data_IF_646325065485
#
_entry.id   IF_646325065485
#
_cell.length_a   1.000
_cell.length_b   1.000
_cell.length_c   1.000
_cell.angle_alpha   90.00
_cell.angle_beta   90.00
_cell.angle_gamma   90.00
#
_symmetry.space_group_name_H-M   'P 1'
#
loop_
_entity.id
_entity.type
_entity.pdbx_description
1 polymer ?
#
# COMPACT_ATOMS: atom_id res chain seq x y z
N UNK A 1 10.22 -31.02 2.29
CA UNK A 1 11.26 -29.95 2.16
C UNK A 1 10.49 -28.53 3.23
N UNK A 2 11.23 -28.33 3.88
CA UNK A 2 11.15 -27.35 4.57
C UNK A 2 11.36 -26.11 3.78
N UNK A 3 10.38 -25.07 3.47
CA UNK A 3 10.68 -24.31 2.94
C UNK A 3 11.10 -23.25 3.87
N UNK A 4 12.66 -23.14 3.64
CA UNK A 4 12.77 -22.09 4.79
C UNK A 4 12.17 -20.74 4.68
N UNK A 5 11.12 -20.22 5.88
CA UNK A 5 10.53 -18.55 5.58
C UNK A 5 11.69 -18.07 5.15
N UNK A 6 11.19 -17.03 4.16
CA UNK A 6 12.27 -16.05 3.58
C UNK A 6 12.26 -15.00 4.74
N UNK A 7 13.40 -14.48 4.65
CA UNK A 7 13.56 -13.35 5.45
C UNK A 7 14.07 -11.69 4.72
N UNK A 8 12.45 -11.34 4.98
CA UNK A 8 11.72 -10.02 4.40
C UNK A 8 11.71 -9.28 5.29
N UNK A 9 12.52 -9.28 6.53
CA UNK A 9 12.72 -7.82 7.88
C UNK A 9 13.16 -6.74 7.46
N UNK A 10 14.39 -6.58 6.36
CA UNK A 10 14.45 -5.57 5.25
C UNK A 10 12.74 -4.64 4.78
N UNK A 11 12.13 -5.14 4.53
CA UNK A 11 10.78 -4.78 4.08
C UNK A 11 9.59 -4.43 4.74
N UNK A 12 9.99 -5.28 6.31
CA UNK A 12 8.84 -4.58 6.86
C UNK A 12 9.70 -3.67 8.16
N UNK A 13 10.96 -3.39 8.02
CA UNK A 13 11.09 -2.17 9.01
C UNK A 13 12.34 -1.64 8.22
N UNK A 14 12.17 -1.34 6.50
CA UNK A 14 13.50 -0.87 5.84
C UNK A 14 13.71 0.03 6.55
N UNK A 15 15.29 0.18 6.82
CA UNK A 15 15.75 1.71 7.23
C UNK A 15 15.75 2.58 6.52
N UNK A 16 14.92 3.44 6.68
CA UNK A 16 14.48 4.78 5.79
C UNK A 16 15.63 5.53 5.19
N UNK A 17 17.10 5.28 5.76
CA UNK A 17 17.70 6.11 4.95
C UNK A 17 17.73 6.06 3.83
N UNK A 18 17.67 7.75 2.66
CA UNK A 18 17.01 7.70 1.52
C UNK A 18 18.66 7.85 0.64
N UNK A 19 19.87 7.48 1.58
CA UNK A 19 20.97 7.32 0.83
C UNK A 19 21.12 6.21 0.20
N UNK A 20 21.04 5.55 -0.97
CA UNK A 20 21.07 4.35 -1.32
C UNK A 20 22.69 4.24 -2.07
N UNK A 21 23.01 5.36 -2.55
CA UNK A 21 24.50 5.18 -3.19
C UNK A 21 25.69 6.13 -2.42
N UNK A 22 25.22 4.96 -1.01
CA UNK A 22 26.81 4.97 -0.23
C UNK A 22 27.81 4.44 -0.78
N UNK A 23 29.01 5.09 -0.80
CA UNK A 23 30.14 4.63 -1.34
C UNK A 23 31.05 3.85 -0.22
N UNK A 24 31.14 2.44 0.13
CA UNK A 24 32.14 1.62 1.22
C UNK A 24 32.93 0.98 0.49
N UNK A 25 34.39 1.00 0.83
CA UNK A 25 35.20 0.21 0.35
C UNK A 25 35.18 0.31 -1.36
N UNK A 26 35.25 1.44 -1.62
CA UNK A 26 34.98 1.52 -3.54
C UNK A 26 33.82 0.91 -4.24
N UNK A 27 33.20 0.29 -3.08
CA UNK A 27 31.48 -0.44 -3.75
C UNK A 27 30.18 0.48 -3.38
N UNK A 28 29.15 0.93 -4.18
CA UNK A 28 27.87 1.69 -3.84
C UNK A 28 27.23 0.17 -2.84
N UNK A 29 26.98 0.88 -2.02
CA UNK A 29 25.81 0.25 -0.96
C UNK A 29 24.93 1.04 -0.29
N UNK A 30 23.15 0.26 -0.07
CA UNK A 30 22.26 1.40 0.33
C UNK A 30 22.78 1.14 2.17
N UNK A 31 22.67 2.64 2.31
CA UNK A 31 22.79 3.25 4.32
C UNK A 31 21.60 2.22 4.54
N UNK A 32 21.92 1.31 5.77
CA UNK A 32 21.60 0.40 6.04
C UNK A 32 20.90 1.14 7.93
N UNK A 33 21.30 2.11 8.10
CA UNK A 33 21.41 2.77 9.29
C UNK A 33 19.32 3.48 9.64
N UNK A 34 19.30 3.38 11.05
CA UNK A 34 17.60 3.94 11.04
C UNK A 34 18.03 5.56 10.76
N UNK A 35 17.10 5.89 10.42
CA UNK A 35 16.90 7.17 10.08
C UNK A 35 16.53 8.36 11.23
N UNK A 36 16.86 9.34 11.47
CA UNK A 36 16.87 10.49 12.34
C UNK A 36 16.56 11.66 11.95
N UNK A 37 17.20 11.88 11.18
CA UNK A 37 17.01 13.70 10.57
C UNK A 37 16.21 13.22 9.14
N UNK A 38 15.08 13.98 9.36
CA UNK A 38 14.15 14.31 7.99
C UNK A 38 14.77 15.27 7.05
N UNK A 39 14.48 15.34 5.86
CA UNK A 39 14.97 16.84 4.88
C UNK A 39 14.47 17.59 5.03
N UNK A 40 14.53 18.85 6.01
CA UNK A 40 13.69 20.09 6.25
C UNK A 40 13.48 20.93 5.06
N UNK A 41 13.49 20.81 3.90
CA UNK A 41 13.10 21.16 2.74
C UNK A 41 11.61 20.67 2.71
N UNK A 42 11.97 19.66 2.02
CA UNK A 42 10.77 18.81 1.50
C UNK A 42 10.05 17.93 2.05
N UNK A 43 10.57 17.94 3.40
CA UNK A 43 10.13 16.86 4.02
C UNK A 43 9.73 15.51 3.84
N UNK A 44 10.11 14.77 2.57
CA UNK A 44 9.81 13.75 1.57
C UNK A 44 10.78 13.18 1.89
N UNK A 45 11.92 13.07 2.46
CA UNK A 45 12.88 11.85 2.81
C UNK A 45 14.09 11.82 3.98
N UNK A 46 14.37 11.29 4.63
CA UNK A 46 15.20 11.47 5.66
C UNK A 46 16.13 10.27 5.86
N UNK A 47 17.49 10.76 6.78
CA UNK A 47 18.89 10.12 6.77
C UNK A 47 19.24 9.88 8.44
N UNK A 48 20.05 8.96 8.66
CA UNK A 48 20.31 8.73 9.80
C UNK A 48 21.39 9.95 9.71
N UNK A 49 22.01 10.89 8.67
CA UNK A 49 23.25 11.61 9.37
C UNK A 49 23.13 12.73 7.88
N UNK A 50 23.92 13.46 8.23
CA UNK A 50 24.14 14.88 7.70
C UNK A 50 24.93 14.74 6.13
N UNK A 51 26.16 13.66 6.41
CA UNK A 51 27.05 13.20 5.69
C UNK A 51 26.00 12.32 4.20
N UNK A 52 25.23 11.48 5.23
CA UNK A 52 24.49 10.54 3.73
C UNK A 52 23.49 11.74 3.48
N UNK A 53 22.73 12.56 3.79
CA UNK A 53 21.97 14.02 2.84
C UNK A 53 22.78 14.59 2.00
N UNK A 54 24.30 14.69 2.61
CA UNK A 54 25.79 15.23 1.38
C UNK A 54 25.47 14.28 0.21
N UNK A 55 25.66 13.36 0.72
CA UNK A 55 26.34 12.12 -0.74
C UNK A 55 24.76 11.51 -1.49
N UNK A 56 23.62 11.54 -1.16
CA UNK A 56 22.85 11.51 -1.83
C UNK A 56 22.35 12.97 -2.69
N UNK A 57 22.62 13.98 -2.20
CA UNK A 57 21.73 15.46 -2.59
C UNK A 57 22.02 15.65 -3.97
N UNK A 58 23.20 15.05 -4.70
CA UNK A 58 22.91 15.17 -6.37
C UNK A 58 21.47 14.21 -6.91
N UNK A 59 21.33 13.05 -6.13
CA UNK A 59 20.13 12.66 -6.87
C UNK A 59 19.03 13.00 -6.15
N UNK A 60 18.69 13.40 -5.10
CA UNK A 60 17.54 14.50 -3.95
C UNK A 60 17.73 15.78 -4.58
N UNK A 61 18.37 16.77 -5.04
CA UNK A 61 18.38 18.04 -5.09
C UNK A 61 17.24 18.10 -6.38
N UNK A 62 17.10 17.52 -7.47
CA UNK A 62 16.39 17.63 -8.42
C UNK A 62 14.31 17.51 -7.92
N UNK A 63 14.33 16.47 -7.25
CA UNK A 63 13.11 16.17 -6.66
C UNK A 63 12.73 16.93 -5.34
N UNK A 64 13.95 18.07 -4.71
CA UNK A 64 14.08 18.45 -3.53
C UNK A 64 13.35 20.43 -3.69
N UNK A 65 13.86 20.04 -5.11
CA UNK A 65 14.02 21.68 -5.42
C UNK A 65 12.74 21.57 -6.66
N UNK A 66 11.58 20.70 -6.80
CA UNK A 66 10.77 20.61 -8.21
C UNK A 66 9.55 20.96 -7.48
N UNK A 67 9.15 21.64 -8.79
CA UNK A 67 7.97 22.26 -9.24
C UNK A 67 6.85 21.76 -8.18
N UNK A 68 6.25 20.53 -7.74
CA UNK A 68 5.93 19.79 -6.73
C UNK A 68 5.35 20.44 -5.47
N UNK A 69 6.79 20.85 -5.18
CA UNK A 69 7.06 21.04 -3.62
C UNK A 69 6.43 22.45 -3.68
N UNK A 70 6.15 23.21 -4.77
CA UNK A 70 5.82 24.67 -4.43
C UNK A 70 4.38 25.11 -3.70
N UNK A 71 3.62 26.00 -2.79
CA UNK A 71 3.09 26.58 -2.75
C UNK A 71 2.13 26.77 -4.09
N UNK A 72 2.47 27.03 -4.98
CA UNK A 72 1.90 27.17 -6.29
C UNK A 72 1.89 26.31 -7.56
N UNK A 73 1.81 24.77 -6.62
CA UNK A 73 1.86 23.44 -7.19
C UNK A 73 0.61 23.89 -7.76
N UNK A 74 -0.11 23.13 -9.34
CA UNK A 74 -1.61 22.89 -9.40
C UNK A 74 -0.87 21.16 -10.38
N UNK A 75 -1.82 20.61 -10.01
CA UNK A 75 -2.14 18.70 -10.76
C UNK A 75 -1.99 19.25 -12.11
N UNK A 76 -1.44 18.27 -13.01
CA UNK A 76 -1.26 18.87 -14.36
C UNK A 76 -2.68 18.60 -14.50
N UNK A 77 -3.49 17.69 -14.24
CA UNK A 77 -4.85 17.95 -14.54
C UNK A 77 -5.69 19.05 -14.67
N UNK A 78 -5.07 20.16 -13.58
CA UNK A 78 -5.74 21.32 -13.54
C UNK A 78 -4.68 21.98 -14.85
N UNK A 79 -4.01 21.82 -14.73
CA UNK A 79 -2.90 22.83 -15.77
C UNK A 79 -3.64 22.30 -17.26
N UNK A 80 -3.83 21.11 -17.88
CA UNK A 80 -4.49 20.75 -18.85
C UNK A 80 -5.81 20.71 -18.70
N UNK A 81 -6.65 21.53 -18.34
CA UNK A 81 -7.76 21.26 -17.81
C UNK A 81 -8.41 20.10 -18.16
N UNK A 82 -8.02 19.25 -17.96
CA UNK A 82 -8.55 17.75 -17.91
C UNK A 82 -8.98 17.10 -17.23
N UNK A 83 -10.05 16.30 -16.83
CA UNK A 83 -10.08 15.72 -15.68
C UNK A 83 -10.25 14.60 -15.08
N UNK A 84 -9.82 14.75 -13.83
CA UNK A 84 -8.68 13.83 -12.80
C UNK A 84 -9.50 13.00 -13.11
N UNK A 85 -8.79 11.39 -12.81
CA UNK A 85 -9.11 10.34 -12.93
C UNK A 85 -9.81 10.08 -11.78
N UNK A 86 -11.44 9.23 -12.05
CA UNK A 86 -12.52 8.95 -11.49
C UNK A 86 -12.94 10.19 -11.16
N UNK A 87 -13.44 11.30 -12.04
CA UNK A 87 -14.04 12.39 -12.20
C UNK A 87 -14.00 13.30 -11.18
N UNK A 88 -14.55 14.54 -11.78
CA UNK A 88 -14.95 15.81 -10.38
C UNK A 88 -15.62 15.19 -9.58
N UNK A 89 -14.59 15.44 -8.09
CA UNK A 89 -15.30 15.40 -6.79
C UNK A 89 -17.31 15.15 -7.06
N UNK A 90 -17.28 16.24 -7.25
CA UNK A 90 -19.19 16.44 -7.62
C UNK A 90 -19.78 15.95 -8.23
N UNK A 91 -19.11 14.99 -8.74
CA UNK A 91 -20.00 14.01 -10.37
C UNK A 91 -19.81 13.03 -10.51
N UNK A 92 -20.77 12.13 -9.39
CA UNK A 92 -21.22 10.61 -9.22
C UNK A 92 -21.37 9.89 -10.73
N UNK A 93 -20.23 9.19 -11.09
CA UNK A 93 -20.44 8.23 -12.24
C UNK A 93 -19.20 8.13 -13.30
N UNK A 94 -18.10 8.36 -13.30
CA UNK A 94 -17.44 8.08 -14.22
C UNK A 94 -16.76 6.86 -14.35
N UNK A 95 -16.34 6.46 -15.37
CA UNK A 95 -16.38 4.60 -15.77
C UNK A 95 -14.77 4.45 -16.10
N UNK A 96 -14.67 3.75 -15.30
CA UNK A 96 -13.36 2.98 -15.37
C UNK A 96 -12.31 3.09 -16.65
N UNK A 97 -11.42 4.36 -16.37
CA UNK A 97 -11.09 4.59 -17.57
C UNK A 97 -9.79 3.41 -17.90
N UNK A 98 -9.82 2.85 -18.83
CA UNK A 98 -9.01 2.00 -19.27
C UNK A 98 -7.70 2.64 -19.80
N UNK A 99 -6.32 2.18 -18.93
CA UNK A 99 -5.16 2.12 -19.76
C UNK A 99 -4.45 0.92 -20.10
N UNK A 100 -4.12 0.86 -21.42
CA UNK A 100 -3.99 -0.35 -21.79
C UNK A 100 -4.52 -1.37 -21.79
N UNK A 101 -4.49 -2.56 -21.01
CA UNK A 101 -5.46 -3.62 -21.41
C UNK A 101 -6.70 -2.90 -20.10
N UNK A 102 -8.05 -3.59 -20.50
CA UNK A 102 -9.03 -3.47 -19.81
C UNK A 102 -8.76 -4.01 -18.33
N UNK A 103 -7.60 -3.51 -17.42
CA UNK A 103 -7.26 -4.36 -16.15
C UNK A 103 -7.20 -3.13 -15.17
N UNK A 104 -7.78 -2.79 -14.15
CA UNK A 104 -7.52 -2.20 -12.85
C UNK A 104 -6.94 -2.63 -11.89
N UNK A 105 -5.98 -1.89 -11.38
CA UNK A 105 -5.01 -2.61 -10.21
C UNK A 105 -5.83 -2.53 -8.75
N UNK A 106 -6.67 -1.44 -9.01
CA UNK A 106 -6.80 -1.13 -7.44
C UNK A 106 -8.52 -0.56 -7.92
N UNK A 107 -9.19 -0.85 -6.27
CA UNK A 107 -10.56 0.17 -6.68
C UNK A 107 -10.74 1.89 -6.62
N UNK A 108 -11.62 2.17 -7.11
CA UNK A 108 -11.63 4.06 -7.32
C UNK A 108 -12.29 4.56 -5.97
N UNK A 109 -12.32 3.98 -4.85
CA UNK A 109 -12.90 4.39 -3.43
C UNK A 109 -12.16 4.15 -2.01
N UNK A 110 -11.57 5.45 -1.85
CA UNK A 110 -10.95 5.19 -0.10
C UNK A 110 -11.08 3.85 0.38
N UNK A 111 -10.23 3.61 1.29
CA UNK A 111 -11.08 2.42 2.21
C UNK A 111 -11.79 2.50 3.07
N UNK A 112 -13.08 1.99 3.49
CA UNK A 112 -13.99 2.65 3.89
C UNK A 112 -14.18 1.16 5.07
N UNK A 113 -14.38 1.23 6.34
CA UNK A 113 -15.11 0.39 6.83
C UNK A 113 -16.67 0.63 6.82
N UNK A 114 -17.46 -0.54 5.94
CA UNK A 114 -18.70 -1.01 5.63
C UNK A 114 -19.18 -0.93 6.77
N UNK A 115 -18.77 -1.59 7.88
CA UNK A 115 -20.06 -1.95 9.00
C UNK A 115 -19.95 -0.74 10.08
N UNK A 116 -18.67 -0.59 10.17
CA UNK A 116 -18.53 0.86 10.93
C UNK A 116 -19.34 0.32 12.61
N UNK A 117 -19.21 -0.75 13.00
CA UNK A 117 -19.92 -1.14 14.09
C UNK A 117 -20.33 -0.87 15.14
N UNK A 118 -19.10 0.52 15.56
CA UNK A 118 -19.42 1.23 17.04
C UNK A 118 -20.40 2.05 16.70
N UNK A 119 -20.48 2.76 15.30
CA UNK A 119 -21.55 3.75 15.50
C UNK A 119 -22.64 2.93 14.46
N UNK A 120 -23.05 1.45 13.81
CA UNK A 120 -24.18 1.51 13.14
C UNK A 120 -25.21 0.19 13.83
N UNK A 121 -24.21 -0.76 14.34
CA UNK A 121 -24.63 -2.23 14.99
C UNK A 121 -25.14 -2.15 16.34
N UNK A 122 -24.92 -0.99 17.41
CA UNK A 122 -25.16 -0.93 18.49
C UNK A 122 -24.03 -2.53 19.27
N UNK A 123 -24.57 -2.73 20.61
CA UNK A 123 -23.83 -3.69 21.53
C UNK A 123 -23.79 -5.00 21.16
N UNK A 124 -24.76 -5.45 20.67
CA UNK A 124 -25.39 -7.15 20.11
C UNK A 124 -24.25 -7.21 19.43
N UNK A 125 -23.70 -6.89 18.33
CA UNK A 125 -22.66 -7.13 17.47
C UNK A 125 -21.90 -7.87 17.93
N UNK A 126 -21.73 -8.02 19.23
CA UNK A 126 -20.42 -8.78 20.24
C UNK A 126 -20.55 -9.97 19.92
N UNK A 127 -21.78 -10.73 19.47
CA UNK A 127 -21.88 -12.07 19.43
C UNK A 127 -22.88 -12.68 18.36
N UNK A 128 -23.10 -11.40 17.40
CA UNK A 128 -24.01 -11.25 16.12
C UNK A 128 -23.05 -12.52 15.28
N UNK A 129 -23.65 -13.38 14.06
CA UNK A 129 -22.61 -13.83 13.11
C UNK A 129 -23.28 -12.40 12.09
N UNK A 130 -21.95 -12.20 11.69
CA UNK A 130 -22.59 -11.19 10.46
C UNK A 130 -21.56 -11.68 9.10
N UNK A 131 -22.51 -11.23 7.91
CA UNK A 131 -22.33 -11.81 6.47
C UNK A 131 -22.20 -11.10 5.49
N UNK A 132 -20.67 -10.70 5.19
CA UNK A 132 -20.43 -9.56 4.01
C UNK A 132 -20.13 -9.63 2.96
N UNK A 133 -20.89 -9.09 1.93
CA UNK A 133 -20.87 -9.16 0.12
C UNK A 133 -20.25 -8.07 -0.06
N UNK A 134 -18.66 -8.24 -0.57
CA UNK A 134 -17.91 -7.29 -1.28
C UNK A 134 -18.09 -7.67 -2.60
N UNK A 135 -19.07 -7.36 -3.26
CA UNK A 135 -19.30 -7.17 -5.16
C UNK A 135 -18.51 -6.44 -5.66
N UNK A 136 -17.95 -7.06 -7.02
CA UNK A 136 -17.15 -6.31 -7.81
C UNK A 136 -16.19 -5.51 -6.70
N UNK A 137 -15.11 -6.31 -6.25
CA UNK A 137 -14.15 -5.91 -4.63
C UNK A 137 -12.90 -5.92 -5.75
N UNK A 138 -12.44 -4.95 -6.60
CA UNK A 138 -11.19 -4.44 -7.52
C UNK A 138 -9.82 -4.78 -6.33
N UNK A 139 -10.09 -4.55 -5.38
CA UNK A 139 -9.18 -4.99 -4.21
C UNK A 139 -9.63 -5.27 -2.56
N UNK A 140 -8.67 -5.66 -1.79
CA UNK A 140 -9.05 -5.81 -0.16
C UNK A 140 -9.26 -5.19 0.68
N UNK A 141 -9.17 -3.43 0.14
CA UNK A 141 -9.13 -2.72 1.06
C UNK A 141 -10.58 -2.27 1.96
N UNK A 142 -11.20 -2.24 1.48
CA UNK A 142 -12.85 -2.75 2.48
C UNK A 142 -12.79 -3.67 3.64
N UNK A 143 -12.51 -4.77 2.31
CA UNK A 143 -12.29 -5.84 3.60
C UNK A 143 -11.46 -5.47 4.63
N UNK A 144 -10.42 -5.22 4.31
CA UNK A 144 -9.44 -5.24 5.54
C UNK A 144 -10.05 -4.62 6.45
N UNK A 145 -10.22 -3.12 6.17
CA UNK A 145 -11.02 -2.23 6.95
C UNK A 145 -11.83 -2.86 7.40
N UNK A 146 -12.82 -3.05 7.46
CA UNK A 146 -13.81 -3.12 7.89
C UNK A 146 -13.71 -4.72 8.88
N UNK A 147 -12.93 -5.59 8.37
CA UNK A 147 -12.62 -7.19 9.44
C UNK A 147 -11.76 -6.28 10.59
N UNK A 148 -10.85 -5.47 10.56
CA UNK A 148 -10.03 -4.46 11.44
C UNK A 148 -10.82 -3.75 11.99
N UNK A 149 -12.33 -3.39 11.90
CA UNK A 149 -12.97 -2.74 12.19
C UNK A 149 -13.78 -3.20 13.41
N UNK A 150 -13.96 -4.37 13.28
CA UNK A 150 -14.76 -5.42 14.48
C UNK A 150 -14.08 -4.80 15.92
N UNK A 151 -15.28 -5.08 16.68
CA UNK A 151 -15.16 -4.76 18.27
C UNK A 151 -13.93 -5.84 19.10
N UNK A 152 -13.11 -5.31 19.25
CA UNK A 152 -12.28 -5.82 20.42
C UNK A 152 -12.88 -6.70 21.26
N UNK A 153 -12.66 -8.29 21.18
CA UNK A 153 -13.49 -9.25 21.83
C UNK A 153 -14.26 -9.77 20.89
N UNK A 154 -14.66 -9.44 19.42
CA UNK A 154 -16.42 -9.73 18.78
C UNK A 154 -15.81 -11.36 18.94
N UNK A 155 -17.07 -12.28 19.30
CA UNK A 155 -17.34 -13.37 19.21
C UNK A 155 -17.96 -14.04 18.20
N UNK A 156 -18.75 -13.52 17.59
CA UNK A 156 -19.81 -13.65 16.25
C UNK A 156 -18.57 -14.24 15.35
N UNK A 157 -19.44 -15.21 14.01
CA UNK A 157 -18.37 -15.49 12.82
C UNK A 157 -18.94 -14.45 12.05
N UNK A 158 -17.51 -14.06 11.40
CA UNK A 158 -17.52 -13.42 10.44
C UNK A 158 -17.63 -13.98 8.95
N UNK A 159 -18.36 -13.82 7.90
CA UNK A 159 -18.62 -14.68 6.74
C UNK A 159 -17.95 -13.49 5.73
N UNK A 160 -16.85 -13.36 5.10
CA UNK A 160 -16.34 -12.30 3.85
C UNK A 160 -16.68 -12.91 2.51
N UNK A 161 -17.73 -12.45 1.63
CA UNK A 161 -17.85 -13.36 -0.10
C UNK A 161 -17.32 -11.71 -0.41
N UNK A 162 -16.21 -11.99 -1.47
CA UNK A 162 -15.68 -11.26 -2.31
C UNK A 162 -15.20 -11.85 -4.04
N UNK A 163 -16.11 -11.05 -4.80
CA UNK A 163 -15.52 -11.48 -6.22
C UNK A 163 -15.30 -10.61 -7.26
N UNK A 164 -14.79 -10.89 -8.31
CA UNK A 164 -14.81 -9.66 -9.61
C UNK A 164 -14.50 -10.46 -10.64
N UNK A 165 -15.39 -9.46 -12.00
CA UNK A 165 -15.48 -9.94 -12.78
C UNK A 165 -14.09 -10.55 -13.58
N UNK A 166 -13.09 -9.86 -13.25
CA UNK A 166 -11.61 -10.12 -13.94
C UNK A 166 -11.20 -11.32 -12.98
N UNK A 167 -10.67 -12.11 -13.77
CA UNK A 167 -9.87 -13.43 -13.11
C UNK A 167 -8.96 -12.58 -12.37
N UNK A 168 -7.89 -11.70 -12.82
CA UNK A 168 -6.75 -11.35 -12.53
C UNK A 168 -6.85 -10.70 -10.99
N UNK A 169 -7.95 -10.10 -11.36
CA UNK A 169 -8.25 -9.29 -9.42
C UNK A 169 -8.98 -10.20 -8.59
N UNK A 170 -9.60 -11.30 -8.78
CA UNK A 170 -9.79 -12.41 -8.16
C UNK A 170 -8.46 -13.12 -7.67
N UNK A 171 -7.45 -13.85 -8.44
CA UNK A 171 -6.55 -14.64 -8.36
C UNK A 171 -5.40 -13.63 -7.20
N UNK A 172 -5.25 -12.78 -7.81
CA UNK A 172 -4.36 -11.60 -6.97
C UNK A 172 -5.05 -11.52 -5.36
N UNK A 173 -6.35 -11.14 -5.21
CA UNK A 173 -6.70 -10.75 -3.91
C UNK A 173 -6.80 -12.62 -3.04
N UNK A 174 -7.12 -13.56 -3.67
CA UNK A 174 -6.92 -14.76 -3.56
C UNK A 174 -5.61 -14.69 -2.80
N UNK A 175 -4.46 -14.78 -3.65
CA UNK A 175 -3.17 -15.10 -3.38
C UNK A 175 -2.75 -13.84 -2.07
N UNK A 176 -3.07 -12.76 -1.86
CA UNK A 176 -2.76 -12.00 -0.47
C UNK A 176 -3.75 -12.94 0.98
N UNK A 177 -4.57 -13.04 0.54
CA UNK A 177 -5.89 -14.00 1.42
C UNK A 177 -4.88 -15.43 2.25
N UNK A 178 -4.17 -16.13 1.02
CA UNK A 178 -3.52 -17.08 0.96
C UNK A 178 -2.10 -16.61 1.78
N UNK A 179 -1.41 -15.96 1.55
CA UNK A 179 -0.06 -14.96 2.25
C UNK A 179 -0.69 -14.88 3.67
N UNK A 180 -1.60 -14.29 3.85
CA UNK A 180 -2.07 -14.06 5.32
C UNK A 180 -2.45 -14.87 6.11
N UNK A 181 -2.88 -16.22 5.68
CA UNK A 181 -3.16 -17.35 6.04
C UNK A 181 -1.81 -18.75 6.49
N UNK A 182 -1.11 -18.22 5.61
CA UNK A 182 -0.44 -19.04 5.31
C UNK A 182 1.89 -18.61 6.08
N UNK A 183 1.62 -17.05 6.33
CA UNK A 183 2.53 -16.69 7.03
C UNK A 183 2.35 -16.03 7.89
N UNK A 184 2.87 -16.12 9.20
CA UNK A 184 3.42 -14.75 10.16
C UNK A 184 2.92 -13.29 9.80
N UNK A 185 2.76 -12.26 10.18
CA UNK A 185 2.36 -10.95 9.56
C UNK A 185 3.57 -10.34 9.16
N UNK A 186 4.89 -10.64 10.29
CA UNK A 186 6.08 -10.08 9.84
C UNK A 186 6.79 -10.48 8.17
N UNK A 187 6.38 -11.40 7.99
CA UNK A 187 6.51 -12.21 6.55
C UNK A 187 4.89 -11.57 5.24
N UNK A 188 4.13 -12.11 5.81
CA UNK A 188 3.18 -11.83 5.05
C UNK A 188 2.65 -9.94 4.83
N UNK A 189 3.19 -9.40 5.68
CA UNK A 189 2.47 -8.55 5.12
C UNK A 189 3.52 -7.53 4.03
N UNK A 190 4.86 -7.57 4.51
CA UNK A 190 5.97 -7.47 2.95
C UNK A 190 5.08 -8.16 1.58
N UNK A 191 4.80 -8.99 1.65
CA UNK A 191 4.65 -10.11 0.28
C UNK A 191 3.06 -9.56 0.15
N UNK A 192 2.45 -8.98 1.04
CA UNK A 192 0.68 -8.29 0.20
C UNK A 192 0.66 -7.18 -0.08
N UNK A 193 1.89 -6.13 0.42
CA UNK A 193 2.18 -4.98 0.38
C UNK A 193 2.75 -5.24 -1.21
N UNK A 194 3.68 -5.58 -2.09
CA UNK A 194 4.38 -6.07 -2.68
C UNK A 194 3.45 -6.47 -3.56
N UNK A 195 2.04 -7.78 -3.34
CA UNK A 195 1.24 -8.23 -4.39
C UNK A 195 0.61 -6.76 -5.06
N UNK A 196 0.27 -6.21 -3.63
CA UNK A 196 -1.13 -4.86 -4.15
C UNK A 196 -0.36 -3.88 -4.79
N UNK A 197 1.34 -3.29 -4.59
CA UNK A 197 1.12 -2.04 -4.68
C UNK A 197 2.06 -2.09 -5.52
N UNK A 198 3.13 -2.72 -5.93
CA UNK A 198 4.50 -2.84 -6.79
C UNK A 198 4.07 -3.36 -8.17
N UNK A 199 5.02 -2.60 -8.99
CA UNK A 199 4.75 -3.14 -10.20
C UNK A 199 5.34 -3.76 -10.93
N UNK A 200 6.54 -4.47 -9.70
CA UNK A 200 7.62 -5.72 -9.96
C UNK A 200 7.68 -5.97 -8.57
N UNK A 201 7.66 -7.48 -8.40
CA UNK A 201 8.12 -8.45 -7.15
C UNK A 201 9.53 -8.22 -7.12
N UNK A 202 10.42 -8.25 -5.68
CA UNK A 202 11.36 -8.66 -5.17
C UNK A 202 11.72 -9.94 -5.32
N UNK A 203 12.82 -10.57 -5.93
CA UNK A 203 13.00 -12.13 -5.87
C UNK A 203 12.91 -12.87 -4.63
N UNK A 204 13.24 -12.58 -3.60
CA UNK A 204 12.98 -12.56 -2.16
C UNK A 204 11.28 -13.34 -2.17
N UNK A 205 10.40 -12.55 -2.43
CA UNK A 205 9.23 -12.67 -2.33
C UNK A 205 8.77 -13.83 -3.77
N UNK A 206 9.27 -13.75 -4.78
CA UNK A 206 8.57 -14.32 -5.72
C UNK A 206 8.89 -16.23 -5.32
N UNK A 207 10.32 -16.13 -4.58
CA UNK A 207 10.36 -17.44 -3.95
C UNK A 207 9.53 -17.89 -3.11
N UNK A 208 8.74 -17.44 -2.33
CA UNK A 208 8.16 -17.55 -1.20
C UNK A 208 6.36 -17.58 -1.78
N UNK A 209 6.20 -17.45 -2.40
CA UNK A 209 4.93 -17.42 -3.20
C UNK A 209 4.56 -18.81 -4.35
#
# INVERSE_FOLDING_TARGET
>A
MSSSTPDLSEFLDPPLCANTDRMVDSEISPCKEKATMVCSKCFLVQYCCKACQVTDWKRHKPICTSEHLKETYLPRYVKECRIPFGGPPDQPGFDITSFGSLQYLWGNMPALDILNADKNEGKDIMKRDINLLFAASGDMRNVVKTVVGLPKGYAGNCVVVMNDWNFTITARNAMMLLAAMHFEPETAVPIIMHLWYSVLLPLPIIKAL
#
